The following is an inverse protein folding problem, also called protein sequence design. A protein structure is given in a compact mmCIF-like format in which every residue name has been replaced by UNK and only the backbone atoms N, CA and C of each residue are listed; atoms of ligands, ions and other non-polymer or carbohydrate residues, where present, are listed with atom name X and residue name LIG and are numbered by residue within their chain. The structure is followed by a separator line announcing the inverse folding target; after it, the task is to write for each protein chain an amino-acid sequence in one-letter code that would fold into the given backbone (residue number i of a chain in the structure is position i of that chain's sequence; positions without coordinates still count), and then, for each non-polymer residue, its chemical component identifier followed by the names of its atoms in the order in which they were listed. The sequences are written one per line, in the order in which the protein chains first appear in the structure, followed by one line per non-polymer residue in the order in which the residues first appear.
data_IF_955965559045
#
_entry.id   IF_955965559045
#
_cell.length_a   1.000
_cell.length_b   1.000
_cell.length_c   1.000
_cell.angle_alpha   90.00
_cell.angle_beta   90.00
_cell.angle_gamma   90.00
#
_symmetry.space_group_name_H-M   'P 1'
#
loop_
_entity.id
_entity.type
_entity.pdbx_description
1 polymer ?
#
# COMPACT_ATOMS: atom_id res chain seq x y z
N UNK A 1 -11.38 10.52 -0.64
CA UNK A 1 -10.29 9.33 0.58
C UNK A 1 -9.24 9.65 0.07
N UNK A 2 -8.12 10.40 0.60
CA UNK A 2 -6.71 10.40 0.57
C UNK A 2 -5.80 9.31 0.97
N UNK A 3 -5.72 8.72 -0.31
CA UNK A 3 -4.45 7.76 0.59
C UNK A 3 -2.89 8.13 0.08
N UNK A 4 -1.92 7.37 0.81
CA UNK A 4 -0.16 7.82 0.65
C UNK A 4 0.28 6.75 -0.03
N UNK A 5 0.40 6.55 -0.72
CA UNK A 5 1.23 5.68 -1.58
C UNK A 5 2.38 5.62 -1.85
N UNK A 6 3.43 4.72 -1.05
CA UNK A 6 4.55 4.93 -1.63
C UNK A 6 5.10 3.76 -2.42
N UNK A 7 5.89 4.15 -3.16
CA UNK A 7 7.16 3.82 -4.51
C UNK A 7 7.69 3.02 -3.94
N UNK A 8 7.82 1.14 -3.79
CA UNK A 8 8.94 0.28 -3.75
C UNK A 8 9.30 -0.58 -5.38
N UNK A 9 10.77 0.36 -5.75
CA UNK A 9 10.88 -0.55 -6.68
C UNK A 9 10.54 -1.99 -6.90
N UNK A 10 9.79 -2.53 -7.88
CA UNK A 10 9.92 -4.13 -7.92
C UNK A 10 8.80 -4.52 -6.54
N UNK A 11 7.88 -4.20 -6.03
CA UNK A 11 6.94 -4.11 -5.01
C UNK A 11 5.45 -3.01 -5.35
N UNK A 12 4.35 -3.63 -5.72
CA UNK A 12 3.10 -3.16 -5.41
C UNK A 12 3.08 -1.89 -4.24
N UNK A 13 2.16 -0.59 -4.82
CA UNK A 13 1.93 0.55 -3.71
C UNK A 13 0.97 -0.05 -2.44
N UNK A 14 1.17 0.24 -1.27
CA UNK A 14 0.92 0.33 -0.27
C UNK A 14 0.12 1.23 0.11
N UNK A 15 -1.73 1.25 0.41
CA UNK A 15 -2.94 1.76 0.64
C UNK A 15 -3.32 1.95 1.89
N UNK A 16 -3.38 2.38 2.74
CA UNK A 16 -3.44 2.68 4.16
C UNK A 16 -4.99 3.62 3.98
N UNK A 17 -6.30 3.05 4.93
CA UNK A 17 -7.22 3.44 4.87
C UNK A 17 -6.75 5.39 5.83
N UNK A 18 -6.87 6.02 5.71
CA UNK A 18 -6.46 7.51 6.31
C UNK A 18 -7.71 7.85 6.63
N UNK A 19 -7.98 8.00 8.45
CA UNK A 19 -9.20 8.98 8.19
C UNK A 19 -8.44 10.85 9.04
N UNK A 20 -9.35 11.49 8.84
CA UNK A 20 -8.91 12.87 8.95
C UNK A 20 -8.58 13.29 10.74
N UNK A 21 -8.14 12.11 11.21
CA UNK A 21 -7.46 12.14 13.26
C UNK A 21 -6.63 11.36 12.46
N UNK A 22 -6.19 10.29 11.77
CA UNK A 22 -5.15 9.34 11.68
C UNK A 22 -3.35 10.38 11.36
N UNK A 23 -2.67 10.24 12.49
CA UNK A 23 -1.41 10.72 12.07
C UNK A 23 -0.40 10.36 10.52
N UNK A 24 -0.18 11.31 10.02
CA UNK A 24 0.68 10.57 8.83
C UNK A 24 1.95 10.05 8.86
N UNK A 25 2.40 10.71 10.29
CA UNK A 25 3.75 9.57 10.26
C UNK A 25 3.48 8.32 10.61
N UNK A 26 2.29 8.20 11.37
CA UNK A 26 1.95 6.64 11.92
C UNK A 26 1.45 5.93 10.58
N UNK A 27 0.84 6.58 9.41
CA UNK A 27 0.71 6.12 8.38
C UNK A 27 1.95 5.38 7.61
N UNK A 28 2.64 6.59 7.63
CA UNK A 28 4.20 6.17 6.56
C UNK A 28 4.71 5.10 7.62
N UNK A 29 5.32 5.61 8.63
CA UNK A 29 5.89 3.67 9.56
C UNK A 29 4.84 2.60 9.29
N UNK A 30 3.30 2.69 9.25
CA UNK A 30 2.87 1.51 8.71
C UNK A 30 3.03 0.94 7.28
N UNK A 31 3.23 1.89 6.30
CA UNK A 31 3.00 1.33 5.01
C UNK A 31 5.12 0.93 4.79
N UNK A 32 5.92 1.77 5.60
CA UNK A 32 7.32 0.98 5.49
C UNK A 32 7.67 -0.44 5.79
N UNK A 33 6.85 -0.76 7.10
CA UNK A 33 7.19 -2.04 8.09
C UNK A 33 6.26 -3.06 6.62
N UNK A 34 5.09 -2.27 6.16
CA UNK A 34 4.63 -3.78 5.13
C UNK A 34 5.42 -3.96 4.26
N UNK A 35 6.06 -2.72 3.76
CA UNK A 35 7.35 -3.04 2.21
C UNK A 35 7.97 -3.48 3.03
N UNK A 36 8.53 -3.70 4.01
CA UNK A 36 9.76 -4.49 4.49
C UNK A 36 9.43 -5.64 4.68
N UNK A 37 7.93 -6.42 5.40
CA UNK A 37 7.72 -7.64 5.32
C UNK A 37 7.45 -7.98 3.97
N UNK A 38 7.00 -7.08 3.15
CA UNK A 38 6.69 -7.72 1.49
C UNK A 38 7.90 -8.45 0.83
N UNK A 39 9.16 -7.64 1.02
CA UNK A 39 10.48 -7.54 1.01
C UNK A 39 11.24 -9.06 1.62
N UNK A 40 10.63 -9.01 2.68
CA UNK A 40 11.42 -10.50 3.14
C UNK A 40 10.48 -11.60 3.30
N UNK A 41 9.05 -11.39 3.47
CA UNK A 41 8.58 -12.56 3.32
C UNK A 41 7.78 -12.72 1.95
N UNK A 42 7.54 -11.84 1.15
CA UNK A 42 6.89 -12.22 -0.11
C UNK A 42 5.61 -11.73 -0.03
N UNK A 43 5.00 -10.51 -1.15
CA UNK A 43 3.76 -10.48 -1.32
C UNK A 43 2.58 -10.91 -1.10
N UNK A 44 2.15 -12.40 -1.38
CA UNK A 44 1.51 -13.50 -0.57
C UNK A 44 1.22 -13.45 0.41
N UNK A 45 2.42 -13.71 1.57
CA UNK A 45 2.24 -13.97 2.68
C UNK A 45 1.68 -12.90 3.23
N UNK A 46 2.15 -11.33 2.88
CA UNK A 46 2.13 -10.25 3.59
C UNK A 46 0.33 -10.05 3.20
N UNK A 47 0.04 -10.37 2.20
CA UNK A 47 -1.34 -9.89 1.67
C UNK A 47 -2.49 -11.15 2.39
N UNK A 48 -2.06 -12.08 2.59
CA UNK A 48 -2.92 -13.17 3.40
C UNK A 48 -2.86 -12.80 5.04
N UNK A 49 -1.94 -12.46 5.66
CA UNK A 49 -1.69 -11.97 6.93
C UNK A 49 -2.49 -10.60 7.22
N UNK A 50 -2.38 -9.39 6.53
CA UNK A 50 -3.45 -8.19 6.64
C UNK A 50 -4.67 -8.33 6.13
N UNK A 51 -5.32 -9.51 5.73
CA UNK A 51 -6.58 -9.82 4.77
C UNK A 51 -6.46 -8.47 3.48
N UNK A 52 -5.51 -8.30 2.97
CA UNK A 52 -5.38 -7.23 1.93
C UNK A 52 -5.21 -7.82 0.60
N UNK A 53 -5.94 -7.01 -0.02
CA UNK A 53 -6.01 -7.69 -1.19
C UNK A 53 -5.17 -7.04 -2.68
N UNK A 54 -4.41 -7.42 -3.41
CA UNK A 54 -3.55 -6.90 -4.49
C UNK A 54 -4.59 -6.49 -5.24
N UNK A 55 -4.95 -5.38 -6.24
CA UNK A 55 -5.79 -4.78 -7.11
C UNK A 55 -4.81 -4.34 -8.41
N UNK A 56 -4.71 -4.60 -9.49
CA UNK A 56 -4.47 -3.43 -11.11
C UNK A 56 -4.92 -2.18 -10.42
N UNK A 57 -4.35 -1.39 -10.39
CA UNK A 57 -4.30 0.01 -10.49
C UNK A 57 -4.42 0.58 -12.37
N UNK A 58 -5.71 0.56 -12.54
CA UNK A 58 -5.75 0.84 -13.94
C UNK A 58 -5.82 2.36 -14.10
N UNK A 59 -5.89 3.40 -13.09
CA UNK A 59 -6.51 4.65 -12.85
C UNK A 59 -4.95 5.51 -13.17
N UNK A 60 -3.67 5.17 -13.92
CA UNK A 60 -2.91 6.01 -14.47
C UNK A 60 -3.57 7.16 -15.21
N UNK A 61 -3.23 8.39 -14.39
CA UNK A 61 -3.34 9.65 -15.84
C UNK A 61 -2.43 9.60 -16.65
N UNK A 62 -2.57 10.39 -17.75
CA UNK A 62 -1.40 9.85 -18.79
C UNK A 62 -0.29 10.77 -18.29
N UNK A 63 0.00 11.97 -17.24
CA UNK A 63 1.04 12.43 -17.11
C UNK A 63 0.84 11.69 -15.41
N UNK A 64 0.40 10.82 -14.84
CA UNK A 64 1.40 10.39 -14.35
C UNK A 64 2.41 9.75 -14.00
N UNK A 65 3.26 10.62 -13.56
CA UNK A 65 5.12 9.96 -13.13
C UNK A 65 5.38 8.78 -12.60
N UNK A 66 4.37 7.96 -11.95
CA UNK A 66 4.22 6.72 -10.94
C UNK A 66 3.43 5.63 -11.84
N UNK A 67 4.03 5.54 -13.14
CA UNK A 67 3.66 3.78 -13.42
C UNK A 67 4.13 2.85 -12.58
N UNK A 68 3.07 2.17 -11.81
CA UNK A 68 3.75 0.94 -10.94
C UNK A 68 3.05 -0.19 -11.50
N UNK A 69 3.64 -1.27 -12.79
CA UNK A 69 3.03 -2.32 -13.06
C UNK A 69 2.76 -3.45 -12.36
N UNK A 70 3.35 -3.31 -10.87
CA UNK A 70 2.55 -4.15 -9.95
C UNK A 70 1.33 -3.71 -9.21
N UNK A 71 0.45 -2.88 -9.83
CA UNK A 71 -0.58 -2.85 -8.99
C UNK A 71 -0.83 -2.50 -7.56
N UNK A 72 -1.70 -2.10 -6.94
CA UNK A 72 -2.28 -1.40 -5.42
C UNK A 72 -2.47 -2.73 -4.73
N UNK A 73 -1.78 -2.66 -3.03
CA UNK A 73 -2.43 -3.53 -2.14
C UNK A 73 -3.16 -2.81 -1.05
N UNK A 74 -4.60 -3.04 -0.96
CA UNK A 74 -5.44 -2.15 -0.39
C UNK A 74 -5.30 -2.64 1.27
N UNK A 75 -4.86 -2.20 2.27
CA UNK A 75 -4.93 -3.06 3.65
C UNK A 75 -6.20 -2.80 4.43
N UNK A 76 -6.97 -3.78 4.71
CA UNK A 76 -8.36 -3.71 5.84
C UNK A 76 -7.87 -3.39 7.18
N UNK A 77 -7.95 -2.06 7.55
CA UNK A 77 -7.65 -1.79 9.01
C UNK A 77 -8.84 -2.04 9.32
N UNK A 78 -9.20 -2.97 9.96
CA UNK A 78 -10.10 -3.00 11.07
C UNK A 78 -9.68 -2.82 12.43
N UNK A 79 -9.39 -1.81 12.53
CA UNK A 79 -8.84 -1.33 14.01
C UNK A 79 -9.50 -1.69 14.99
N UNK A 80 -9.55 -2.87 16.32
CA UNK A 80 -9.72 -3.39 17.12
C UNK A 80 -9.27 -2.73 17.97
#
# INVERSE_FOLDING_TARGET
MSSVGFHLVGLPDVFVPSNSSTDELALSAMIDSVADEMAADGVEAVLARYGAKLQAIDEYEEDDFKYNPFGGVYLVTEVH
#
